data_IF_476128042783
#
_entry.id   IF_476128042783
#
_cell.length_a   1.000
_cell.length_b   1.000
_cell.length_c   1.000
_cell.angle_alpha   90.00
_cell.angle_beta   90.00
_cell.angle_gamma   90.00
#
_symmetry.space_group_name_H-M   'P 1'
#
loop_
_entity.id
_entity.type
_entity.pdbx_description
1 polymer ?
#
# COMPACT_ATOMS: atom_id res chain seq x y z
N UNK A 1 4.99 1.03 55.39
CA UNK A 1 4.08 0.28 54.05
C UNK A 1 4.12 1.46 53.46
N UNK A 2 4.49 1.15 52.19
CA UNK A 2 4.66 1.93 50.82
C UNK A 2 5.13 1.26 49.88
N UNK A 3 4.66 0.22 48.66
CA UNK A 3 4.90 -0.62 47.91
C UNK A 3 5.31 0.46 46.93
N UNK A 4 7.05 0.23 46.43
CA UNK A 4 7.29 1.14 44.83
C UNK A 4 6.26 0.37 43.61
N UNK A 5 5.30 0.74 43.10
CA UNK A 5 4.55 0.51 41.70
C UNK A 5 5.88 0.49 40.85
N UNK A 6 5.65 -0.19 40.17
CA UNK A 6 6.54 -0.89 38.86
C UNK A 6 6.54 0.04 37.72
N UNK A 7 7.54 0.53 37.12
CA UNK A 7 7.59 1.16 35.81
C UNK A 7 7.27 0.58 34.68
N UNK A 8 6.00 1.67 34.16
CA UNK A 8 4.94 0.97 32.72
C UNK A 8 6.77 1.11 31.57
N UNK A 9 6.98 -0.42 31.61
CA UNK A 9 7.94 -0.55 30.39
C UNK A 9 7.56 0.63 29.19
N UNK A 10 8.41 1.52 28.33
CA UNK A 10 8.56 2.34 27.55
C UNK A 10 8.23 0.65 25.86
N UNK A 11 7.12 1.57 25.38
CA UNK A 11 6.77 0.37 24.15
C UNK A 11 8.09 0.71 22.95
N UNK A 12 8.44 -1.07 23.04
CA UNK A 12 9.27 -1.28 21.97
C UNK A 12 9.49 -0.62 20.72
N UNK A 13 10.23 -0.14 20.15
CA UNK A 13 9.64 0.82 18.66
C UNK A 13 9.88 -0.13 17.48
N UNK A 14 8.98 0.37 16.81
CA UNK A 14 8.65 -0.75 15.87
C UNK A 14 9.87 -1.32 14.76
N UNK A 15 9.94 -2.50 14.53
CA UNK A 15 11.21 -3.11 13.70
C UNK A 15 11.46 -2.55 11.94
N UNK A 16 12.84 -2.17 12.36
CA UNK A 16 13.14 -1.00 11.30
C UNK A 16 13.54 -2.42 9.67
N UNK A 17 13.58 -1.56 8.65
CA UNK A 17 13.86 -2.72 7.43
C UNK A 17 15.37 -3.02 8.10
N UNK A 18 15.56 -4.20 7.76
CA UNK A 18 16.37 -5.16 7.77
C UNK A 18 16.94 -5.99 9.66
N UNK A 19 15.39 -5.86 10.19
CA UNK A 19 15.31 -6.65 11.55
C UNK A 19 15.04 -7.91 11.18
N UNK A 20 15.50 -8.91 12.25
CA UNK A 20 14.88 -10.22 11.44
C UNK A 20 13.88 -10.07 12.62
N UNK A 21 12.87 -10.94 11.69
CA UNK A 21 11.71 -11.28 12.08
C UNK A 21 11.35 -12.06 13.44
N UNK A 22 10.34 -11.47 14.58
CA UNK A 22 10.25 -12.40 15.85
C UNK A 22 9.82 -13.64 15.34
N UNK A 23 10.14 -14.61 15.86
CA UNK A 23 8.79 -15.74 15.97
C UNK A 23 7.45 -15.98 15.87
N UNK A 24 7.35 -14.92 17.28
CA UNK A 24 5.61 -14.69 17.13
C UNK A 24 5.11 -13.86 16.04
N UNK A 25 5.53 -13.63 15.10
CA UNK A 25 4.44 -12.82 14.00
C UNK A 25 4.85 -11.38 14.33
N UNK A 26 4.17 -10.24 13.35
CA UNK A 26 4.13 -9.21 13.26
C UNK A 26 3.33 -8.40 13.72
N UNK A 27 2.88 -7.57 14.90
CA UNK A 27 1.42 -7.09 15.65
C UNK A 27 1.45 -6.27 13.83
N UNK A 28 -0.23 -6.43 13.84
CA UNK A 28 -0.27 -5.62 12.37
C UNK A 28 -0.65 -4.12 12.47
N UNK A 29 -1.06 -3.65 14.05
CA UNK A 29 -0.28 -2.24 14.21
C UNK A 29 0.75 -1.59 14.49
N UNK A 30 1.83 -1.96 13.66
CA UNK A 30 2.91 -1.62 13.73
C UNK A 30 3.36 -1.84 11.96
N UNK A 31 2.61 -2.91 11.57
CA UNK A 31 2.72 -2.26 9.97
C UNK A 31 2.48 -1.43 9.31
N UNK A 32 1.20 -0.57 9.88
CA UNK A 32 0.97 0.89 9.89
C UNK A 32 1.04 1.70 10.50
N UNK A 33 2.16 1.58 11.74
CA UNK A 33 2.38 2.55 12.89
C UNK A 33 3.08 3.77 12.03
N UNK A 34 3.55 3.79 10.74
CA UNK A 34 4.55 5.07 10.50
C UNK A 34 3.69 5.03 9.32
N UNK A 35 2.65 6.53 8.81
CA UNK A 35 2.42 6.89 7.31
C UNK A 35 3.41 6.90 6.84
N UNK A 36 3.38 6.63 5.39
CA UNK A 36 4.65 6.83 4.82
C UNK A 36 5.37 7.90 4.47
N UNK A 37 6.33 8.58 5.06
CA UNK A 37 6.89 9.87 5.12
C UNK A 37 6.06 10.01 3.64
N UNK A 38 5.84 11.22 3.15
CA UNK A 38 6.16 11.62 2.16
C UNK A 38 6.83 11.70 1.36
N UNK A 39 6.80 11.55 0.00
CA UNK A 39 8.10 11.50 -1.01
C UNK A 39 8.74 13.00 -0.68
N UNK A 40 10.04 12.81 -0.69
CA UNK A 40 11.04 14.07 0.06
C UNK A 40 10.90 15.40 -1.01
N UNK A 41 10.13 15.05 -2.26
CA UNK A 41 9.39 16.44 -2.64
C UNK A 41 8.32 17.33 -2.17
N UNK A 42 7.55 16.41 -0.91
CA UNK A 42 6.53 16.81 0.11
C UNK A 42 7.23 17.37 1.45
N UNK A 43 8.35 17.07 1.68
CA UNK A 43 8.88 17.33 2.37
C UNK A 43 9.87 18.46 2.73
N UNK A 44 9.90 19.59 1.91
CA UNK A 44 10.07 21.17 2.13
C UNK A 44 8.97 21.95 2.91
N UNK A 45 8.91 21.52 4.08
CA UNK A 45 8.47 22.10 5.14
C UNK A 45 8.52 22.40 6.29
N UNK A 46 8.89 21.50 7.22
CA UNK A 46 9.58 20.17 8.20
C UNK A 46 10.87 20.25 8.93
N UNK A 47 11.61 21.36 8.74
CA UNK A 47 12.43 21.52 9.66
C UNK A 47 13.06 23.05 9.52
N UNK A 48 12.47 23.63 10.88
CA UNK A 48 13.57 24.90 11.25
C UNK A 48 12.98 25.80 12.12
N UNK A 49 12.77 25.64 13.02
CA UNK A 49 12.49 26.57 14.59
C UNK A 49 13.62 27.49 14.63
N UNK A 50 13.30 28.85 14.97
CA UNK A 50 14.05 29.93 14.88
C UNK A 50 14.86 30.80 13.74
N UNK A 51 14.14 31.91 13.43
CA UNK A 51 14.87 32.68 12.77
C UNK A 51 13.57 33.90 12.27
N UNK A 52 13.77 34.94 12.63
CA UNK A 52 13.27 36.22 12.80
C UNK A 52 12.57 36.87 10.72
N UNK A 53 11.41 36.54 10.07
CA UNK A 53 11.62 37.34 8.83
C UNK A 53 10.31 37.45 8.35
N UNK A 54 9.73 38.69 8.45
CA UNK A 54 8.37 38.88 7.88
C UNK A 54 8.38 38.38 6.24
N UNK A 55 6.98 37.53 5.84
CA UNK A 55 6.70 37.07 5.01
C UNK A 55 5.82 36.42 4.41
N UNK A 56 4.54 37.19 4.05
CA UNK A 56 3.54 36.49 2.95
C UNK A 56 2.82 35.50 3.51
N UNK A 57 1.63 35.01 4.83
CA UNK A 57 1.41 33.75 4.80
C UNK A 57 0.45 32.78 3.93
N UNK A 58 1.07 32.47 2.63
CA UNK A 58 0.94 31.44 1.80
C UNK A 58 0.08 30.18 2.48
N UNK A 59 -0.98 30.32 3.18
CA UNK A 59 -1.62 29.00 3.16
C UNK A 59 -1.69 27.87 2.61
N UNK A 60 -0.79 26.94 2.94
CA UNK A 60 -0.85 25.57 2.36
C UNK A 60 -2.13 25.33 1.49
N UNK A 61 -2.77 25.23 0.68
CA UNK A 61 -4.20 24.99 0.01
C UNK A 61 -4.42 23.12 0.92
N UNK A 62 -5.44 23.29 2.04
CA UNK A 62 -6.01 21.79 1.97
C UNK A 62 -6.61 21.32 0.96
N UNK A 63 -6.57 20.09 0.60
CA UNK A 63 -7.07 18.98 -0.38
C UNK A 63 -8.59 19.31 -0.01
N UNK A 64 -9.54 20.31 -1.34
CA UNK A 64 -10.52 20.29 -0.31
C UNK A 64 -11.98 20.71 -1.93
N UNK A 65 -11.03 20.30 -2.48
CA UNK A 65 -11.51 19.80 -4.09
C UNK A 65 -12.22 18.92 -4.52
N UNK A 66 -13.47 18.65 -5.15
CA UNK A 66 -14.47 17.31 -5.07
C UNK A 66 -13.20 16.63 -6.05
N UNK A 67 -14.17 15.37 -5.47
CA UNK A 67 -13.54 13.96 -5.93
C UNK A 67 -13.58 14.22 -7.52
N UNK A 68 -12.64 13.25 -8.34
CA UNK A 68 -12.71 13.53 -9.56
C UNK A 68 -13.69 12.50 -10.37
N UNK A 69 -13.97 13.29 -11.47
CA UNK A 69 -15.60 12.57 -12.42
C UNK A 69 -15.77 11.48 -12.36
N UNK A 70 -16.43 10.73 -12.52
CA UNK A 70 -16.24 9.05 -13.50
C UNK A 70 -15.66 9.36 -14.13
N UNK A 71 -14.70 8.01 -14.94
CA UNK A 71 -14.25 7.67 -16.09
C UNK A 71 -14.98 7.56 -17.15
N UNK A 72 -14.59 8.42 -18.22
CA UNK A 72 -15.53 8.64 -19.40
C UNK A 72 -15.18 10.12 -19.98
N UNK A 73 -15.98 10.46 -20.93
CA UNK A 73 -16.08 11.45 -21.95
C UNK A 73 -16.29 12.94 -20.54
N UNK A 74 -15.48 13.12 -20.24
CA UNK A 74 -15.36 14.79 -19.73
C UNK A 74 -16.25 15.98 -19.81
N UNK A 75 -16.77 15.77 -18.86
CA UNK A 75 -18.14 17.40 -18.77
C UNK A 75 -17.35 18.91 -19.47
N UNK A 76 -18.07 19.56 -19.76
CA UNK A 76 -17.59 21.04 -20.43
C UNK A 76 -16.95 21.45 -19.19
N UNK A 77 -15.41 22.71 -19.38
CA UNK A 77 -15.29 23.31 -18.40
C UNK A 77 -16.04 23.53 -17.84
N UNK A 78 -17.19 24.72 -18.41
CA UNK A 78 -18.21 25.53 -17.36
C UNK A 78 -19.16 24.29 -16.40
N UNK A 79 -19.31 23.21 -16.87
CA UNK A 79 -20.13 21.87 -16.09
C UNK A 79 -18.80 21.75 -14.83
N UNK A 80 -17.92 21.83 -15.64
CA UNK A 80 -16.64 21.40 -14.32
C UNK A 80 -16.71 22.34 -13.18
N UNK A 81 -16.54 23.85 -13.55
CA UNK A 81 -16.49 24.92 -12.70
C UNK A 81 -17.68 25.40 -11.90
N UNK A 82 -18.37 24.75 -12.46
CA UNK A 82 -20.12 24.98 -11.73
C UNK A 82 -20.12 23.83 -10.87
N UNK A 83 -19.51 22.98 -10.77
CA UNK A 83 -19.09 21.73 -9.86
C UNK A 83 -18.15 21.84 -8.97
N UNK A 84 -17.40 22.75 -8.54
CA UNK A 84 -16.68 23.18 -7.71
C UNK A 84 -14.81 22.43 -8.81
N UNK A 85 -14.81 22.55 -9.42
CA UNK A 85 -13.10 22.09 -9.92
C UNK A 85 -12.40 23.36 -10.65
N UNK A 86 -11.46 23.74 -10.08
CA UNK A 86 -10.82 24.71 -10.46
C UNK A 86 -9.55 24.36 -12.02
N UNK A 87 -9.10 25.39 -12.19
CA UNK A 87 -8.46 26.10 -13.61
C UNK A 87 -7.42 24.34 -13.26
N UNK A 88 -6.62 24.25 -11.98
CA UNK A 88 -5.63 23.32 -12.21
C UNK A 88 -5.98 22.10 -12.19
N UNK A 89 -7.61 21.67 -11.50
CA UNK A 89 -7.92 20.51 -11.61
C UNK A 89 -8.69 20.04 -12.94
N UNK A 90 -9.24 21.20 -13.78
CA UNK A 90 -9.48 20.85 -15.04
C UNK A 90 -8.60 20.56 -15.91
N UNK A 91 -7.23 21.51 -15.89
CA UNK A 91 -5.93 20.87 -16.52
C UNK A 91 -5.80 19.56 -16.76
N UNK A 92 -5.54 19.26 -15.12
CA UNK A 92 -4.94 17.64 -14.24
C UNK A 92 -5.70 16.39 -15.31
N UNK A 93 -7.39 17.08 -15.14
CA UNK A 93 -8.50 15.69 -15.90
C UNK A 93 -8.45 15.67 -16.87
N UNK A 94 -7.65 16.58 -18.04
CA UNK A 94 -7.04 16.81 -19.80
C UNK A 94 -6.19 16.15 -19.85
N UNK A 95 -5.11 16.00 -18.79
CA UNK A 95 -3.90 15.82 -18.92
C UNK A 95 -4.00 13.81 -18.36
N UNK A 96 -4.88 13.75 -17.36
CA UNK A 96 -4.54 12.12 -17.43
C UNK A 96 -6.18 11.64 -17.83
N UNK A 97 -6.93 12.19 -18.31
CA UNK A 97 -7.82 11.63 -18.91
C UNK A 97 -8.85 10.93 -18.28
N UNK A 98 -8.91 9.01 -18.63
CA UNK A 98 -9.91 8.68 -18.10
C UNK A 98 -9.49 7.88 -16.81
N UNK A 99 -8.01 8.29 -16.55
CA UNK A 99 -6.86 7.64 -15.33
C UNK A 99 -7.75 8.20 -13.93
N UNK A 100 -8.60 7.24 -12.88
CA UNK A 100 -8.90 7.20 -11.77
C UNK A 100 -7.95 6.31 -11.21
N UNK A 101 -7.92 6.68 -9.75
CA UNK A 101 -7.30 5.36 -8.52
C UNK A 101 -7.51 3.91 -8.89
N UNK A 102 -6.72 3.25 -9.00
CA UNK A 102 -7.34 1.71 -9.03
C UNK A 102 -7.39 1.54 -10.61
N UNK A 103 -7.44 2.14 -11.83
CA UNK A 103 -7.86 1.71 -12.73
C UNK A 103 -6.29 1.22 -13.75
N UNK A 104 -5.19 1.26 -13.30
CA UNK A 104 -4.14 0.43 -13.57
C UNK A 104 -4.06 -0.75 -12.99
N UNK A 105 -4.07 -0.79 -11.83
CA UNK A 105 -3.91 -2.20 -11.32
C UNK A 105 -5.37 -3.03 -11.00
N UNK A 106 -6.25 -2.40 -11.73
CA UNK A 106 -7.54 -3.23 -11.86
C UNK A 106 -7.16 -4.15 -13.41
N UNK A 107 -6.58 -3.60 -14.11
CA UNK A 107 -6.00 -4.86 -15.20
C UNK A 107 -5.14 -5.59 -15.43
N UNK A 108 -4.83 -5.72 -14.07
CA UNK A 108 -3.35 -7.04 -13.83
C UNK A 108 -4.53 -7.77 -13.11
N UNK A 109 -3.53 -8.85 -12.99
CA UNK A 109 -4.18 -10.38 -12.50
C UNK A 109 -3.59 -10.98 -11.43
N UNK A 110 -4.22 -12.00 -10.74
CA UNK A 110 -3.64 -12.53 -9.02
C UNK A 110 -2.79 -14.07 -9.76
N UNK A 111 -2.62 -14.51 -10.64
CA UNK A 111 -2.63 -15.88 -11.17
C UNK A 111 -1.42 -16.55 -11.00
N UNK A 112 -0.18 -15.36 -10.88
CA UNK A 112 0.67 -16.07 -10.11
C UNK A 112 1.48 -16.16 -8.61
N UNK A 113 0.31 -15.81 -7.76
CA UNK A 113 0.09 -15.55 -6.58
C UNK A 113 -0.36 -16.49 -5.99
N UNK A 114 0.39 -17.46 -5.07
CA UNK A 114 0.03 -18.17 -4.36
C UNK A 114 -0.60 -17.82 -2.47
N UNK A 115 -1.71 -18.11 -2.22
CA UNK A 115 -2.13 -17.82 -0.83
C UNK A 115 -1.73 -19.07 -0.38
N UNK A 116 -0.90 -19.20 0.83
CA UNK A 116 -0.33 -20.40 1.49
C UNK A 116 -1.61 -20.64 2.35
N UNK A 117 -1.62 -22.05 2.54
CA UNK A 117 -2.53 -22.65 3.50
C UNK A 117 -2.66 -22.06 4.91
N UNK A 118 -4.26 -21.96 5.37
CA UNK A 118 -4.55 -21.15 6.46
C UNK A 118 -5.76 -21.90 6.89
N UNK A 119 -5.61 -23.02 8.32
CA UNK A 119 -6.84 -23.50 7.95
C UNK A 119 -7.83 -22.95 9.16
N UNK A 120 -7.13 -21.70 9.85
CA UNK A 120 -7.93 -20.96 10.52
C UNK A 120 -9.15 -19.71 10.48
N UNK A 121 -8.87 -19.46 8.67
CA UNK A 121 -9.50 -18.15 8.55
C UNK A 121 -10.08 -18.67 7.17
N UNK A 122 -11.13 -17.89 6.81
CA UNK A 122 -11.73 -18.21 5.51
C UNK A 122 -12.27 -16.38 4.69
N UNK A 123 -12.02 -16.53 3.73
CA UNK A 123 -11.91 -14.92 2.87
C UNK A 123 -11.36 -15.33 1.25
N UNK A 124 -11.91 -14.46 0.66
CA UNK A 124 -11.83 -14.51 -0.70
C UNK A 124 -10.60 -14.10 -0.86
N UNK A 125 -9.76 -15.10 -1.48
CA UNK A 125 -8.72 -14.64 -1.72
C UNK A 125 -8.19 -13.91 -3.13
N UNK A 126 -9.29 -13.82 -3.82
CA UNK A 126 -9.06 -12.74 -5.41
C UNK A 126 -9.21 -11.30 -5.17
N UNK A 127 -10.52 -11.02 -4.16
CA UNK A 127 -10.69 -10.12 -3.79
C UNK A 127 -9.47 -9.09 -2.77
N UNK A 128 -9.05 -10.49 -1.37
CA UNK A 128 -7.94 -9.87 -0.95
C UNK A 128 -6.90 -9.45 -1.49
N UNK A 129 -6.66 -10.26 -2.89
CA UNK A 129 -4.75 -10.07 -3.57
C UNK A 129 -5.34 -8.99 -4.37
N UNK A 130 -6.59 -8.61 -5.16
CA UNK A 130 -7.28 -7.54 -6.21
C UNK A 130 -6.90 -6.12 -5.05
N UNK A 131 -7.03 -6.31 -3.98
CA UNK A 131 -7.12 -5.11 -2.63
C UNK A 131 -5.40 -5.15 -2.60
N UNK A 132 -5.04 -6.07 -1.71
CA UNK A 132 -3.82 -5.79 -1.42
C UNK A 132 -2.41 -5.47 -3.03
N UNK A 133 -2.96 -6.13 -4.44
CA UNK A 133 -2.03 -5.12 -5.23
C UNK A 133 -2.70 -3.55 -6.07
N UNK A 134 -4.14 -3.36 -5.17
CA UNK A 134 -3.86 -2.05 -5.37
C UNK A 134 -3.57 -0.96 -4.27
N UNK A 135 -3.18 -1.40 -3.55
CA UNK A 135 -2.33 -0.75 -2.44
C UNK A 135 -1.32 -0.12 -3.00
N UNK A 136 -1.10 1.48 -2.69
CA UNK A 136 0.04 2.00 -2.93
C UNK A 136 1.27 2.43 -1.96
N UNK A 137 0.49 2.26 -0.63
CA UNK A 137 0.92 2.45 0.88
C UNK A 137 2.18 1.11 1.11
N UNK A 138 1.92 0.28 0.54
CA UNK A 138 2.60 -1.06 0.52
C UNK A 138 3.80 -1.58 -0.57
N UNK A 139 4.82 -1.51 -0.02
CA UNK A 139 5.99 -1.98 -0.80
C UNK A 139 5.37 -3.24 -1.68
N UNK A 140 6.58 -3.50 -2.45
CA UNK A 140 6.86 -5.21 -2.70
C UNK A 140 6.51 -5.87 -1.77
N UNK A 141 7.61 -5.87 -0.82
CA UNK A 141 8.17 -6.77 0.04
C UNK A 141 7.18 -7.14 1.12
N UNK A 142 6.48 -5.91 1.24
CA UNK A 142 5.55 -5.72 2.76
C UNK A 142 4.36 -6.56 1.73
N UNK A 143 3.99 -6.12 0.77
CA UNK A 143 2.51 -6.92 0.34
C UNK A 143 2.84 -8.75 0.36
N UNK A 144 4.43 -9.01 -0.22
CA UNK A 144 4.76 -10.99 0.10
C UNK A 144 4.74 -10.79 1.33
N UNK A 145 5.26 -9.75 2.44
CA UNK A 145 5.03 -10.32 3.84
C UNK A 145 3.60 -10.44 4.33
N UNK A 146 2.97 -10.11 3.80
CA UNK A 146 1.53 -9.95 4.15
C UNK A 146 0.80 -11.37 3.57
N UNK A 147 1.51 -11.70 2.56
CA UNK A 147 0.88 -12.83 1.90
C UNK A 147 1.72 -14.23 2.38
N UNK A 148 2.87 -14.15 2.92
CA UNK A 148 3.31 -15.33 3.54
C UNK A 148 2.94 -15.08 5.30
N UNK A 149 2.14 -14.43 5.88
CA UNK A 149 1.89 -14.16 6.92
C UNK A 149 0.37 -14.57 7.37
N UNK A 150 -0.43 -15.25 6.17
CA UNK A 150 -1.92 -15.26 6.18
C UNK A 150 -2.41 -16.73 6.87
N UNK A 151 -1.08 -17.68 7.09
CA UNK A 151 -1.64 -18.51 7.92
C UNK A 151 -1.15 -18.28 9.53
N UNK A 152 -0.68 -17.66 9.63
CA UNK A 152 -0.67 -16.65 11.09
C UNK A 152 -1.44 -15.39 11.47
N UNK A 153 -2.22 -15.63 10.42
CA UNK A 153 -3.50 -14.12 11.29
C UNK A 153 -4.81 -14.93 11.63
N UNK A 154 -5.06 -14.65 12.67
CA UNK A 154 -7.14 -14.80 12.78
C UNK A 154 -7.53 -14.32 11.79
N UNK A 155 -9.17 -14.33 11.80
CA UNK A 155 -10.39 -13.96 11.00
C UNK A 155 -10.28 -12.54 11.21
N UNK A 156 -10.45 -12.28 12.48
CA UNK A 156 -10.01 -10.61 13.26
C UNK A 156 -9.04 -10.00 12.36
N UNK A 157 -7.76 -10.17 12.18
CA UNK A 157 -6.86 -9.34 11.81
C UNK A 157 -6.88 -9.40 10.08
N UNK A 158 -7.97 -10.73 9.50
CA UNK A 158 -7.58 -10.46 8.00
C UNK A 158 -8.56 -9.84 7.80
N UNK A 159 -10.00 -9.93 8.24
CA UNK A 159 -10.53 -8.73 7.94
C UNK A 159 -10.22 -7.44 8.00
N UNK A 160 -9.77 -6.73 9.25
CA UNK A 160 -9.12 -5.51 9.28
C UNK A 160 -8.26 -5.22 8.45
N UNK A 161 -7.22 -6.37 8.04
CA UNK A 161 -6.68 -5.59 6.65
C UNK A 161 -7.30 -5.60 5.36
N UNK A 162 -8.27 -6.26 5.07
CA UNK A 162 -9.29 -5.96 4.02
C UNK A 162 -10.03 -4.80 4.32
N UNK A 163 -10.41 -4.25 5.41
CA UNK A 163 -11.19 -3.17 5.87
C UNK A 163 -10.42 -1.79 5.75
N UNK A 164 -8.76 -2.18 6.23
CA UNK A 164 -7.39 -0.60 6.02
C UNK A 164 -6.91 -0.84 4.12
N UNK A 165 -7.43 -1.92 3.65
CA UNK A 165 -7.17 -1.84 2.14
C UNK A 165 -8.24 -1.36 1.29
N UNK A 166 -9.64 -1.82 1.97
CA UNK A 166 -10.95 -1.20 1.19
C UNK A 166 -10.56 0.54 1.31
N UNK A 167 -10.47 0.79 2.75
CA UNK A 167 -10.39 2.31 2.99
C UNK A 167 -9.37 3.22 2.57
N UNK A 168 -8.14 2.87 2.59
CA UNK A 168 -6.84 3.17 1.56
C UNK A 168 -7.53 3.54 -0.18
N UNK A 169 -7.88 2.62 -0.72
CA UNK A 169 -8.37 2.60 -1.86
C UNK A 169 -9.75 3.94 -1.74
N UNK A 170 -10.75 3.65 -1.26
CA UNK A 170 -11.85 4.88 -1.40
C UNK A 170 -11.05 6.29 -1.04
N UNK A 171 -9.79 6.50 0.05
CA UNK A 171 -9.28 7.62 0.46
C UNK A 171 -8.69 8.33 -0.89
N UNK A 172 -7.94 7.18 -1.81
CA UNK A 172 -7.49 7.91 -2.99
C UNK A 172 -7.95 8.12 -3.75
N UNK A 173 -9.50 7.51 -3.91
CA UNK A 173 -10.52 7.80 -4.59
C UNK A 173 -11.12 9.06 -4.74
N UNK A 174 -11.23 9.33 -3.53
CA UNK A 174 -11.55 10.95 -3.31
C UNK A 174 -11.16 12.04 -3.08
N UNK A 175 -9.72 11.80 -3.56
CA UNK A 175 -8.34 13.00 -3.33
C UNK A 175 -9.21 13.91 -4.71
N UNK A 176 -8.78 15.28 -4.37
CA UNK A 176 -9.22 16.27 -5.74
C UNK A 176 -8.32 15.53 -7.36
N UNK A 177 -8.79 16.13 -8.28
CA UNK A 177 -8.35 15.97 -9.45
C UNK A 177 -6.36 16.32 -9.01
N UNK A 178 -6.00 17.26 -9.11
CA UNK A 178 -4.61 17.66 -8.87
C UNK A 178 -3.57 16.35 -8.14
N UNK A 179 -4.16 15.35 -7.86
CA UNK A 179 -3.19 14.21 -7.00
C UNK A 179 -2.92 13.11 -8.03
N UNK A 180 -4.29 13.63 -9.28
CA UNK A 180 -3.80 12.15 -10.12
C UNK A 180 -2.61 11.99 -11.26
N UNK A 181 -2.07 13.06 -11.32
CA UNK A 181 -1.04 12.89 -12.03
C UNK A 181 0.07 11.84 -11.22
N UNK A 182 0.33 12.40 -10.16
CA UNK A 182 1.34 11.57 -8.96
C UNK A 182 0.33 10.16 -9.10
N UNK A 183 -0.63 9.95 -8.45
CA UNK A 183 -1.51 8.53 -8.35
C UNK A 183 -1.30 7.78 -9.39
N UNK A 184 -1.53 8.48 -10.63
CA UNK A 184 -0.86 7.62 -12.10
C UNK A 184 0.37 6.88 -11.97
N UNK A 185 1.44 7.52 -11.69
CA UNK A 185 3.04 7.36 -11.53
C UNK A 185 2.88 6.54 -10.52
N UNK A 186 2.60 6.39 -9.61
CA UNK A 186 2.63 5.52 -8.34
C UNK A 186 2.04 4.26 -8.62
N UNK A 187 0.22 4.32 -9.02
CA UNK A 187 -0.62 3.23 -9.53
C UNK A 187 0.51 2.46 -10.99
N UNK A 188 1.20 2.77 -11.45
CA UNK A 188 2.20 2.56 -12.27
C UNK A 188 3.54 1.56 -12.18
N UNK A 189 4.10 2.09 -11.01
CA UNK A 189 4.83 1.87 -10.21
C UNK A 189 4.88 0.20 -9.09
N UNK A 190 3.62 0.63 -8.66
CA UNK A 190 3.00 -0.41 -7.33
C UNK A 190 2.30 -1.57 -8.63
N UNK A 191 2.08 -1.29 -9.59
CA UNK A 191 1.50 -2.12 -10.68
C UNK A 191 2.82 -3.08 -11.51
N UNK A 192 3.66 -2.80 -11.57
CA UNK A 192 5.27 -3.03 -11.76
C UNK A 192 6.08 -3.69 -11.02
N UNK A 193 5.76 -3.20 -9.47
CA UNK A 193 5.98 -4.22 -8.30
C UNK A 193 5.25 -5.43 -8.47
N UNK A 194 4.04 -5.22 -8.55
CA UNK A 194 3.12 -6.44 -8.46
C UNK A 194 3.59 -7.88 -9.53
N UNK A 195 4.14 -7.38 -10.86
CA UNK A 195 4.04 -8.10 -11.77
C UNK A 195 5.79 -8.52 -11.46
N UNK A 196 6.49 -7.94 -10.72
CA UNK A 196 8.09 -8.51 -10.45
C UNK A 196 7.86 -9.32 -9.49
N UNK A 197 6.58 -9.19 -8.42
CA UNK A 197 6.83 -10.27 -6.90
C UNK A 197 6.04 -11.23 -7.75
N UNK A 198 5.24 -11.82 -8.77
CA UNK A 198 4.80 -12.84 -9.65
C UNK A 198 5.75 -13.60 -10.04
N UNK A 199 6.67 -12.96 -10.81
CA UNK A 199 8.13 -13.30 -11.62
C UNK A 199 8.78 -13.69 -10.53
N UNK A 200 8.82 -13.47 -9.29
CA UNK A 200 9.47 -13.94 -8.21
C UNK A 200 8.81 -15.02 -7.45
N UNK A 201 7.64 -15.35 -7.34
CA UNK A 201 7.30 -16.10 -6.71
C UNK A 201 7.30 -17.23 -7.92
N UNK A 202 7.31 -17.86 -9.10
CA UNK A 202 7.24 -18.39 -10.46
C UNK A 202 8.68 -19.27 -9.84
N UNK A 203 9.61 -18.10 -9.93
CA UNK A 203 11.21 -18.46 -10.20
C UNK A 203 11.59 -19.29 -8.35
N UNK A 204 10.72 -18.56 -7.48
CA UNK A 204 11.08 -19.28 -6.26
C UNK A 204 10.34 -20.66 -6.27
N UNK A 205 9.36 -21.07 -6.54
CA UNK A 205 8.59 -22.14 -6.60
C UNK A 205 9.34 -23.28 -7.66
N UNK A 206 9.65 -22.91 -8.85
CA UNK A 206 10.80 -23.60 -9.99
C UNK A 206 11.97 -24.55 -9.01
N UNK A 207 12.67 -23.08 -8.32
CA UNK A 207 14.00 -23.74 -6.88
C UNK A 207 13.38 -24.88 -6.36
N UNK A 208 12.60 -24.53 -5.48
CA UNK A 208 12.34 -24.85 -4.41
C UNK A 208 12.16 -26.38 -5.17
N UNK A 209 10.80 -27.04 -6.14
CA UNK A 209 11.07 -28.11 -7.06
C UNK A 209 12.03 -29.24 -7.48
N UNK A 210 12.85 -28.22 -7.87
CA UNK A 210 14.34 -28.86 -8.19
C UNK A 210 15.29 -28.98 -6.97
N UNK A 211 15.09 -28.16 -6.15
CA UNK A 211 16.06 -28.80 -4.71
C UNK A 211 15.11 -29.67 -3.99
N UNK A 212 13.75 -30.26 -4.38
CA UNK A 212 12.96 -31.03 -4.01
C UNK A 212 13.31 -32.37 -5.05
N UNK A 213 13.77 -32.36 -6.05
CA UNK A 213 13.97 -33.52 -6.87
C UNK A 213 15.47 -33.95 -6.75
N UNK A 214 15.96 -32.69 -6.49
CA UNK A 214 17.51 -32.88 -6.26
C UNK A 214 17.54 -33.69 -5.06
N UNK A 215 16.75 -33.98 -4.13
CA UNK A 215 17.52 -33.79 -2.35
C UNK A 215 16.70 -35.40 -2.48
N UNK A 216 15.06 -35.78 -3.32
CA UNK A 216 14.70 -37.07 -3.54
C UNK A 216 15.94 -38.23 -4.22
N UNK A 217 16.36 -37.40 -5.52
CA UNK A 217 17.32 -38.03 -6.09
C UNK A 217 18.57 -38.79 -5.09
N UNK A 218 19.33 -37.87 -4.31
CA UNK A 218 20.09 -38.10 -3.43
C UNK A 218 19.82 -39.44 -2.61
N UNK A 219 18.91 -39.11 -1.90
CA UNK A 219 18.08 -40.08 -0.92
C UNK A 219 17.59 -41.56 -1.80
N UNK A 220 17.16 -41.33 -3.15
CA UNK A 220 17.10 -42.69 -3.71
C UNK A 220 18.52 -43.47 -4.29
N UNK A 221 19.83 -42.10 -4.50
CA UNK A 221 20.87 -42.96 -4.77
C UNK A 221 21.96 -43.57 -3.31
N UNK A 222 20.97 -42.93 -2.06
CA UNK A 222 21.54 -43.51 -1.07
C UNK A 222 22.94 -42.68 -0.64
N UNK A 223 22.68 -41.40 -0.64
CA UNK A 223 23.74 -40.50 -0.40
C UNK A 223 23.24 -39.32 0.54
#
# INVERSE_FOLDING_TARGET
>A
MADPTPAAGNPTPPPRPGDPVPDGGLDPTQVFAAPPTPPASMKAGAAGGAGAGQGDDGAVPQDSGPPPPPPGALPSDADLKAKGYDDEDIRILKEVKDFRFGTITSKLNNEKIVVPAHPETTFDHDQFLTLLRGSISLTRDEKWRIIQAIPKLSQFQIDELQKILEDEKRKFSELSPKHLLQLMKLEQKHGEDWKDLQSFMVQKDAKNQEQAAADDIRKQLGL
#
